data_IF_587834046485
#
_entry.id   IF_587834046485
#
_cell.length_a   1.000
_cell.length_b   1.000
_cell.length_c   1.000
_cell.angle_alpha   90.00
_cell.angle_beta   90.00
_cell.angle_gamma   90.00
#
_symmetry.space_group_name_H-M   'P 1'
#
loop_
_entity.id
_entity.type
_entity.pdbx_description
1 polymer ?
#
# COMPACT_ATOMS: atom_id res chain seq x y z
N UNK A 1 98.23 -19.52 37.53
CA UNK A 1 97.68 -18.13 37.27
C UNK A 1 97.28 -18.24 35.79
N UNK A 2 97.68 -18.72 34.92
CA UNK A 2 97.31 -18.69 33.49
C UNK A 2 96.33 -19.51 33.43
N UNK A 3 96.20 -20.55 33.94
CA UNK A 3 94.90 -21.41 33.28
C UNK A 3 93.30 -20.85 33.80
N UNK A 4 93.75 -19.93 34.64
CA UNK A 4 92.27 -19.33 35.37
C UNK A 4 91.84 -18.02 34.36
N UNK A 5 92.73 -17.18 33.30
CA UNK A 5 92.93 -16.53 32.47
C UNK A 5 91.62 -16.91 31.41
N UNK A 6 92.69 -18.08 31.04
CA UNK A 6 91.63 -18.81 30.09
C UNK A 6 90.42 -19.20 29.73
N UNK A 7 90.41 -19.75 31.71
CA UNK A 7 89.14 -19.92 31.66
C UNK A 7 87.88 -18.92 31.85
N UNK A 8 88.65 -17.98 32.57
CA UNK A 8 87.84 -16.67 32.49
C UNK A 8 87.41 -15.98 31.00
N UNK A 9 88.31 -16.24 30.25
CA UNK A 9 88.42 -15.55 28.59
C UNK A 9 87.30 -16.31 27.82
N UNK A 10 87.02 -17.79 28.41
CA UNK A 10 86.45 -18.80 27.58
C UNK A 10 84.53 -18.63 28.09
N UNK A 11 84.66 -18.43 29.87
CA UNK A 11 83.33 -18.24 29.69
C UNK A 11 82.88 -16.98 29.67
N UNK A 12 84.19 -15.85 29.40
CA UNK A 12 83.35 -14.34 28.69
C UNK A 12 83.23 -14.36 27.23
N UNK A 13 83.69 -15.19 26.84
CA UNK A 13 83.47 -15.77 25.24
C UNK A 13 82.07 -16.18 25.11
N UNK A 14 81.34 -17.39 26.02
CA UNK A 14 80.52 -17.72 26.09
C UNK A 14 78.67 -16.62 27.05
N UNK A 15 79.69 -16.03 27.16
CA UNK A 15 78.41 -15.13 28.52
C UNK A 15 78.31 -14.09 27.12
N UNK A 16 79.26 -13.31 26.65
CA UNK A 16 78.56 -12.43 25.56
C UNK A 16 78.07 -12.86 24.20
N UNK A 17 78.19 -14.18 24.11
CA UNK A 17 77.71 -14.55 23.39
C UNK A 17 75.91 -15.35 23.66
N UNK A 18 76.00 -15.56 24.83
CA UNK A 18 74.49 -15.36 25.58
C UNK A 18 74.01 -14.44 25.29
N UNK A 19 74.52 -13.31 25.60
CA UNK A 19 74.10 -11.80 25.61
C UNK A 19 73.05 -11.25 24.94
N UNK A 20 74.34 -11.76 23.38
CA UNK A 20 73.70 -11.40 21.76
C UNK A 20 72.48 -11.84 21.27
N UNK A 21 72.33 -13.60 22.01
CA UNK A 21 71.51 -14.53 21.67
C UNK A 21 70.53 -13.43 22.30
N UNK A 22 70.37 -13.37 23.13
CA UNK A 22 68.84 -12.99 23.86
C UNK A 22 68.66 -11.48 23.58
N UNK A 23 69.70 -10.55 23.23
CA UNK A 23 69.24 -9.45 23.52
C UNK A 23 68.73 -9.51 21.34
N UNK A 24 69.36 -10.51 20.80
CA UNK A 24 68.63 -10.46 19.44
C UNK A 24 67.18 -11.01 19.39
N UNK A 25 67.08 -12.03 19.92
CA UNK A 25 65.69 -12.75 20.62
C UNK A 25 64.99 -11.80 21.12
N UNK A 26 65.22 -10.93 21.82
CA UNK A 26 63.71 -9.79 22.39
C UNK A 26 63.51 -8.79 20.86
N UNK A 27 64.51 -8.58 20.11
CA UNK A 27 64.71 -7.64 19.19
C UNK A 27 64.02 -7.87 17.87
N UNK A 28 64.19 -9.62 17.64
CA UNK A 28 63.25 -10.55 16.68
C UNK A 28 61.88 -10.83 17.01
N UNK A 29 61.57 -10.66 18.57
CA UNK A 29 60.03 -11.25 19.12
C UNK A 29 59.34 -9.73 19.16
N UNK A 30 60.24 -8.77 18.92
CA UNK A 30 59.25 -7.34 19.02
C UNK A 30 59.27 -6.98 17.75
N UNK A 31 59.80 -7.34 16.75
CA UNK A 31 59.37 -6.77 15.46
C UNK A 31 58.80 -8.09 14.63
N UNK A 32 58.61 -8.85 15.20
CA UNK A 32 57.35 -10.32 15.21
C UNK A 32 56.22 -9.96 15.59
N UNK A 33 56.09 -9.67 16.79
CA UNK A 33 55.10 -9.36 17.27
C UNK A 33 54.49 -8.03 16.28
N UNK A 34 55.09 -6.77 16.17
CA UNK A 34 54.85 -5.40 15.49
C UNK A 34 54.11 -6.27 14.42
N UNK A 35 55.07 -6.75 13.37
CA UNK A 35 54.44 -7.16 12.22
C UNK A 35 52.91 -7.95 11.87
N UNK A 36 52.94 -9.03 13.01
CA UNK A 36 51.28 -10.06 13.24
C UNK A 36 50.44 -8.69 13.48
N UNK A 37 50.53 -7.88 14.79
CA UNK A 37 50.11 -6.72 14.93
C UNK A 37 49.24 -5.66 14.18
N UNK A 38 50.52 -5.45 13.14
CA UNK A 38 49.99 -4.58 11.79
C UNK A 38 49.07 -4.76 10.76
N UNK A 39 49.88 -6.70 10.55
CA UNK A 39 48.73 -7.75 9.44
C UNK A 39 46.96 -7.75 10.47
N UNK A 40 47.06 -8.03 11.58
CA UNK A 40 45.79 -8.35 12.22
C UNK A 40 44.97 -7.19 12.18
N UNK A 41 45.25 -6.06 12.37
CA UNK A 41 45.25 -4.32 12.81
C UNK A 41 44.60 -4.25 11.25
N UNK A 42 45.34 -4.38 9.89
CA UNK A 42 45.08 -4.42 8.42
C UNK A 42 43.83 -5.33 8.50
N UNK A 43 43.60 -6.71 8.09
CA UNK A 43 43.01 -7.44 8.41
C UNK A 43 41.42 -7.23 8.84
N UNK A 44 41.15 -6.76 10.46
CA UNK A 44 39.97 -6.06 10.78
C UNK A 44 39.89 -5.04 10.11
N UNK A 45 40.41 -4.20 9.59
CA UNK A 45 40.24 -2.81 9.16
C UNK A 45 39.51 -3.23 8.11
N UNK A 46 40.29 -3.99 7.16
CA UNK A 46 39.29 -4.17 6.13
C UNK A 46 37.85 -5.50 6.28
N UNK A 47 38.03 -6.30 6.85
CA UNK A 47 36.63 -7.01 7.62
C UNK A 47 35.52 -5.85 7.96
N UNK A 48 36.31 -4.48 8.82
CA UNK A 48 35.06 -3.76 9.08
C UNK A 48 34.31 -2.67 8.17
N UNK A 49 35.36 -2.51 7.00
CA UNK A 49 35.23 -2.00 5.80
C UNK A 49 34.24 -3.06 4.45
N UNK A 50 34.79 -4.00 4.34
CA UNK A 50 33.42 -5.18 4.07
C UNK A 50 32.47 -4.98 4.72
N UNK A 51 31.98 -5.12 5.82
CA UNK A 51 31.06 -5.30 7.15
C UNK A 51 30.30 -4.21 6.77
N UNK A 52 30.87 -2.87 6.70
CA UNK A 52 30.17 -1.87 6.65
C UNK A 52 29.05 -1.47 5.06
N UNK A 53 30.39 -1.98 3.86
CA UNK A 53 29.88 -2.07 2.84
C UNK A 53 28.74 -2.50 2.41
N UNK A 54 28.61 -4.38 2.82
CA UNK A 54 27.64 -5.20 2.89
C UNK A 54 26.31 -4.53 3.93
N UNK A 55 26.22 -4.12 5.12
CA UNK A 55 24.91 -3.16 5.79
C UNK A 55 24.47 -2.11 5.24
N UNK A 56 25.27 -1.60 4.40
CA UNK A 56 24.93 -0.35 3.59
C UNK A 56 24.22 -0.36 2.28
N UNK A 57 25.16 -1.76 1.49
CA UNK A 57 24.29 -2.38 0.18
C UNK A 57 23.31 -3.27 0.53
N UNK A 58 23.00 -3.60 1.99
CA UNK A 58 21.65 -4.47 2.44
C UNK A 58 20.87 -3.36 2.83
N UNK A 59 20.88 -2.16 3.48
CA UNK A 59 20.28 -1.58 3.79
C UNK A 59 19.81 -0.57 2.29
N UNK A 60 20.37 -0.14 1.50
CA UNK A 60 19.88 0.12 0.16
C UNK A 60 18.54 -0.81 -0.76
N UNK A 61 19.59 -2.06 -0.87
CA UNK A 61 18.41 -2.51 -1.04
C UNK A 61 17.09 -2.78 -0.33
N UNK A 62 17.18 -2.98 0.88
CA UNK A 62 15.85 -2.98 1.53
C UNK A 62 14.90 -1.16 1.26
N UNK A 63 15.48 -0.61 1.30
CA UNK A 63 14.79 0.67 0.83
C UNK A 63 14.44 0.80 -0.41
N UNK A 64 14.91 0.14 -1.18
CA UNK A 64 14.78 0.44 -2.77
C UNK A 64 13.30 -0.41 -3.00
N UNK A 65 13.87 -1.91 -2.12
CA UNK A 65 12.44 -2.86 -2.70
C UNK A 65 11.47 -2.04 -1.54
N UNK A 66 11.64 -1.56 -0.58
CA UNK A 66 10.09 -0.72 0.28
C UNK A 66 9.61 -0.01 -0.59
N UNK A 67 10.68 0.72 -1.02
CA UNK A 67 9.81 1.87 -1.98
C UNK A 67 8.78 1.51 -3.20
N UNK A 68 9.64 0.50 -4.11
CA UNK A 68 9.28 -0.24 -5.00
C UNK A 68 7.86 -0.95 -4.60
N UNK A 69 7.61 -1.92 -3.78
CA UNK A 69 6.06 -2.22 -2.78
C UNK A 69 5.25 -1.42 -2.44
N UNK A 70 6.14 -0.27 -1.95
CA UNK A 70 5.02 0.93 -1.63
C UNK A 70 4.65 1.82 -2.75
N UNK A 71 5.01 2.02 -3.63
CA UNK A 71 4.66 2.40 -4.73
C UNK A 71 3.80 2.05 -6.07
N UNK A 72 4.29 0.38 -6.14
CA UNK A 72 2.85 -0.28 -6.23
C UNK A 72 1.79 -0.41 -5.48
N UNK A 73 1.93 -0.43 -4.48
CA UNK A 73 0.57 -0.70 -3.40
C UNK A 73 -0.43 0.46 -3.57
N UNK A 74 0.24 1.85 -3.23
CA UNK A 74 -0.25 3.23 -3.52
C UNK A 74 -0.66 3.37 -5.03
N UNK A 75 0.12 2.95 -6.16
CA UNK A 75 -0.99 2.94 -7.31
C UNK A 75 -1.82 1.89 -7.40
N UNK A 76 -1.78 1.16 -6.93
CA UNK A 76 -3.33 -0.08 -6.99
C UNK A 76 -3.85 0.24 -6.23
N UNK A 77 -3.86 0.82 -4.86
CA UNK A 77 -5.07 1.44 -4.34
C UNK A 77 -5.73 2.68 -4.86
N UNK A 78 -4.64 3.47 -5.39
CA UNK A 78 -5.41 4.66 -6.05
C UNK A 78 -5.90 4.84 -7.11
N UNK A 79 -5.60 2.97 -7.88
CA UNK A 79 -6.42 2.97 -9.16
C UNK A 79 -7.47 2.86 -9.12
N UNK A 80 -7.27 1.75 -7.81
CA UNK A 80 -9.00 1.10 -7.53
C UNK A 80 -9.87 2.00 -6.69
N UNK A 81 -9.27 3.04 -6.53
CA UNK A 81 -10.25 3.87 -5.70
C UNK A 81 -10.89 4.91 -6.56
N UNK A 82 -10.11 5.17 -7.88
CA UNK A 82 -10.67 6.08 -8.94
C UNK A 82 -11.51 4.99 -9.65
N UNK A 83 -11.33 3.64 -10.02
CA UNK A 83 -12.27 2.65 -11.04
C UNK A 83 -13.54 2.64 -10.19
N UNK A 84 -13.45 2.69 -8.68
CA UNK A 84 -14.43 3.21 -8.02
C UNK A 84 -15.28 4.13 -8.13
N UNK A 85 -14.59 5.11 -7.89
CA UNK A 85 -15.59 7.26 -8.73
C UNK A 85 -16.48 7.03 -10.12
N UNK A 86 -15.06 6.18 -10.83
CA UNK A 86 -15.59 5.87 -12.32
C UNK A 86 -17.01 5.27 -12.51
N UNK A 87 -16.97 3.72 -11.49
CA UNK A 87 -18.32 3.15 -11.71
C UNK A 87 -19.53 3.88 -11.43
N UNK A 88 -19.34 4.58 -9.54
CA UNK A 88 -20.21 5.29 -9.02
C UNK A 88 -20.98 6.51 -10.05
N UNK A 89 -20.33 7.57 -10.80
CA UNK A 89 -20.66 8.20 -11.71
C UNK A 89 -21.63 7.49 -12.82
N UNK A 90 -20.70 6.83 -13.06
CA UNK A 90 -21.69 5.74 -14.73
C UNK A 90 -23.03 5.36 -14.02
N UNK A 91 -23.05 4.53 -12.67
CA UNK A 91 -24.56 4.71 -12.51
C UNK A 91 -25.17 5.54 -11.82
N UNK A 92 -24.53 6.96 -11.75
CA UNK A 92 -25.62 8.37 -11.29
C UNK A 92 -26.13 8.42 -12.52
N UNK A 93 -25.37 8.57 -13.77
CA UNK A 93 -25.97 9.04 -14.82
C UNK A 93 -27.01 7.79 -15.55
N UNK A 94 -27.16 6.60 -15.66
CA UNK A 94 -27.90 5.57 -15.83
C UNK A 94 -29.39 6.34 -15.17
N UNK A 95 -29.03 6.03 -13.82
CA UNK A 95 -30.37 6.45 -12.49
C UNK A 95 -30.69 7.80 -12.96
N UNK A 96 -30.26 8.77 -13.57
CA UNK A 96 -30.72 10.08 -13.88
C UNK A 96 -31.96 9.71 -15.64
N UNK A 97 -30.82 9.05 -16.17
CA UNK A 97 -31.66 8.66 -17.39
C UNK A 97 -32.79 7.90 -17.29
N UNK A 98 -32.58 6.85 -16.63
CA UNK A 98 -34.18 6.05 -15.91
C UNK A 98 -35.01 7.01 -15.02
N UNK A 99 -34.62 8.14 -14.14
CA UNK A 99 -35.56 8.52 -13.63
C UNK A 99 -36.04 9.77 -14.71
N UNK A 100 -35.55 10.06 -15.67
CA UNK A 100 -36.06 11.12 -16.52
C UNK A 100 -37.33 10.03 -17.60
N UNK A 101 -37.09 8.84 -17.59
CA UNK A 101 -37.71 8.06 -18.78
C UNK A 101 -39.29 7.94 -18.22
N UNK A 102 -38.76 7.51 -16.98
CA UNK A 102 -39.59 7.48 -15.95
C UNK A 102 -40.83 8.32 -15.66
N UNK A 103 -40.24 9.59 -14.94
CA UNK A 103 -40.94 10.76 -14.87
C UNK A 103 -41.62 11.49 -15.90
N UNK A 104 -40.99 11.25 -17.06
CA UNK A 104 -41.82 11.95 -18.27
C UNK A 104 -43.26 10.94 -19.17
N UNK A 105 -42.82 9.31 -18.99
CA UNK A 105 -43.65 8.90 -19.18
C UNK A 105 -44.67 8.86 -18.12
N UNK A 106 -44.87 8.39 -16.91
CA UNK A 106 -45.58 8.79 -16.22
C UNK A 106 -46.49 10.17 -16.47
N UNK A 107 -46.07 11.17 -16.91
CA UNK A 107 -46.58 12.46 -16.78
C UNK A 107 -47.54 11.97 -17.90
N UNK A 108 -47.63 10.64 -18.70
CA UNK A 108 -48.43 11.04 -19.90
C UNK A 108 -49.47 9.89 -19.55
N UNK A 109 -49.32 9.52 -18.51
CA UNK A 109 -50.46 8.07 -17.91
C UNK A 109 -49.69 7.14 -17.32
N UNK A 110 -50.43 5.83 -16.81
CA UNK A 110 -50.39 4.74 -16.99
C UNK A 110 -51.35 3.84 -17.73
N UNK A 111 -50.70 2.41 -18.37
CA UNK A 111 -49.29 2.24 -17.99
C UNK A 111 -48.25 2.72 -18.61
N UNK A 112 -46.80 2.89 -18.04
CA UNK A 112 -45.60 3.06 -19.35
C UNK A 112 -45.72 1.84 -20.41
N UNK A 113 -45.25 2.60 -21.64
CA UNK A 113 -45.10 2.10 -22.81
C UNK A 113 -44.06 1.09 -22.76
N UNK A 114 -44.08 -0.06 -23.42
CA UNK A 114 -43.12 -1.29 -23.46
C UNK A 114 -41.75 -1.20 -23.48
N UNK A 115 -41.35 0.00 -24.33
CA UNK A 115 -39.94 -0.11 -24.56
C UNK A 115 -39.73 0.83 -23.21
N UNK A 116 -40.25 1.58 -22.93
CA UNK A 116 -39.32 2.39 -21.42
C UNK A 116 -39.36 1.32 -19.82
N UNK A 117 -40.70 0.60 -20.06
CA UNK A 117 -40.28 -1.13 -19.41
C UNK A 117 -39.31 -1.83 -19.68
N UNK A 118 -38.74 -2.14 -20.71
CA UNK A 118 -37.89 -2.62 -21.29
C UNK A 118 -36.44 -2.41 -21.05
N UNK A 119 -36.25 -0.99 -21.16
CA UNK A 119 -35.52 -0.04 -20.85
C UNK A 119 -34.94 -0.08 -19.36
N UNK A 120 -35.93 0.38 -18.71
CA UNK A 120 -36.09 0.33 -17.27
C UNK A 120 -35.14 -1.19 -16.47
N UNK A 121 -35.53 -2.04 -17.35
CA UNK A 121 -35.15 -3.87 -16.96
C UNK A 121 -33.76 -3.71 -17.73
N UNK A 122 -33.30 -3.32 -18.64
CA UNK A 122 -32.10 -3.65 -18.68
C UNK A 122 -31.24 -2.85 -18.19
N UNK A 123 -31.18 -0.89 -17.87
CA UNK A 123 -30.81 -0.38 -16.93
C UNK A 123 -30.80 -0.57 -15.55
N UNK A 124 -31.61 -1.10 -15.23
CA UNK A 124 -31.49 -1.51 -13.60
C UNK A 124 -30.69 -3.04 -13.46
N UNK A 125 -30.12 -3.85 -14.18
CA UNK A 125 -29.32 -4.93 -14.60
C UNK A 125 -28.45 -4.49 -14.85
N UNK A 126 -27.73 -3.40 -15.59
CA UNK A 126 -26.80 -3.08 -15.87
C UNK A 126 -26.22 -2.25 -14.43
N UNK A 127 -26.94 -1.68 -13.82
CA UNK A 127 -26.49 -1.11 -12.20
C UNK A 127 -26.22 -1.85 -11.53
N UNK A 128 -26.41 -3.57 -11.27
CA UNK A 128 -27.09 -3.99 -10.04
C UNK A 128 -25.49 -4.97 -10.39
N UNK A 129 -25.20 -4.81 -12.02
CA UNK A 129 -23.97 -5.40 -12.45
C UNK A 129 -22.53 -3.88 -11.81
N UNK A 130 -22.76 -3.72 -12.26
CA UNK A 130 -21.44 -2.03 -12.03
C UNK A 130 -21.24 -2.45 -10.79
N UNK A 131 -22.42 -1.72 -9.64
CA UNK A 131 -22.73 -1.97 -8.16
C UNK A 131 -21.68 -3.48 -7.52
N UNK A 132 -22.38 -4.24 -8.24
CA UNK A 132 -22.02 -5.53 -7.31
C UNK A 132 -20.54 -5.81 -7.66
N UNK A 133 -19.80 -5.32 -8.73
CA UNK A 133 -18.34 -5.30 -8.74
C UNK A 133 -17.57 -4.56 -7.99
N UNK A 134 -18.04 -3.25 -7.22
CA UNK A 134 -17.13 -2.62 -5.85
C UNK A 134 -18.12 -2.05 -5.01
N UNK A 135 -19.36 -1.95 -4.99
CA UNK A 135 -20.04 -1.42 -4.06
C UNK A 135 -20.00 -2.00 -2.74
N UNK A 136 -20.09 -1.33 -1.57
CA UNK A 136 -20.72 -2.24 0.16
C UNK A 136 -22.10 -2.81 -0.11
N UNK A 137 -22.35 -3.17 0.78
CA UNK A 137 -23.90 -4.19 0.73
C UNK A 137 -24.56 -2.63 0.88
N UNK A 138 -23.93 -1.60 1.82
CA UNK A 138 -24.99 -0.44 2.18
C UNK A 138 -25.13 0.26 1.05
N UNK A 139 -24.71 0.32 -0.18
CA UNK A 139 -24.60 0.96 -1.14
C UNK A 139 -25.49 0.25 -2.17
N UNK A 140 -25.41 -1.35 -2.15
CA UNK A 140 -26.29 -2.15 -2.68
C UNK A 140 -27.63 -2.00 -2.24
N UNK A 141 -28.15 -1.76 -0.65
CA UNK A 141 -29.38 -1.86 -0.12
C UNK A 141 -30.05 -0.52 -0.31
N UNK A 142 -29.56 0.14 -0.41
CA UNK A 142 -29.94 1.82 -0.65
C UNK A 142 -30.20 2.07 -2.29
N UNK A 143 -29.78 1.21 -3.08
CA UNK A 143 -30.12 1.29 -4.51
C UNK A 143 -31.56 0.01 -4.68
N UNK A 144 -31.37 -1.10 -3.92
CA UNK A 144 -32.28 -1.69 -3.55
C UNK A 144 -33.38 -1.79 -3.49
N UNK A 145 -34.08 -0.83 -2.19
CA UNK A 145 -34.80 0.28 -1.84
C UNK A 145 -35.11 1.30 -2.89
N UNK A 146 -34.65 1.87 -3.26
CA UNK A 146 -34.81 2.62 -4.65
C UNK A 146 -35.73 1.52 -5.81
N UNK A 147 -35.30 1.02 -6.11
CA UNK A 147 -35.71 0.03 -7.53
C UNK A 147 -37.13 -0.57 -6.84
N UNK A 148 -37.05 -1.05 -5.75
CA UNK A 148 -38.39 -1.98 -4.71
C UNK A 148 -39.38 -1.03 -5.19
N UNK A 149 -39.40 0.18 -4.44
CA UNK A 149 -40.72 1.59 -4.96
C UNK A 149 -40.60 1.31 -6.46
N UNK A 150 -39.41 1.95 -6.97
CA UNK A 150 -39.81 1.87 -8.68
C UNK A 150 -40.59 0.68 -9.05
N UNK A 151 -40.18 -0.73 -8.94
CA UNK A 151 -41.43 -1.25 -9.59
C UNK A 151 -42.63 -1.85 -8.83
N UNK A 152 -42.39 -1.23 -7.89
CA UNK A 152 -44.40 -1.09 -7.01
C UNK A 152 -45.09 -0.29 -7.70
N UNK A 153 -44.42 0.69 -7.93
CA UNK A 153 -44.87 1.68 -9.26
C UNK A 153 -45.40 1.55 -10.75
N UNK A 154 -44.60 1.04 -10.99
CA UNK A 154 -44.66 0.94 -12.77
C UNK A 154 -44.99 -0.42 -12.89
N UNK A 155 -44.80 -1.62 -12.11
CA UNK A 155 -45.20 -3.48 -12.44
C UNK A 155 -46.62 -3.22 -11.72
N UNK A 156 -46.73 -3.31 -10.09
CA UNK A 156 -47.02 -3.71 -9.51
C UNK A 156 -48.57 -2.75 -9.53
N UNK A 157 -48.71 -2.01 -9.66
CA UNK A 157 -49.40 -0.63 -9.72
C UNK A 157 -50.49 -0.57 -8.17
N UNK A 158 -49.41 -0.94 -7.17
CA UNK A 158 -49.65 -0.90 -5.75
C UNK A 158 -49.24 0.21 -4.75
N UNK A 159 -48.46 1.22 -5.92
CA UNK A 159 -47.79 2.51 -5.11
C UNK A 159 -48.16 3.82 -6.21
N UNK A 160 -48.66 4.56 -5.57
CA UNK A 160 -48.92 5.94 -6.37
C UNK A 160 -47.38 6.69 -6.65
N UNK A 161 -46.65 6.78 -7.64
CA UNK A 161 -45.94 7.91 -7.88
C UNK A 161 -45.76 9.01 -7.34
N UNK A 162 -45.04 9.37 -6.34
CA UNK A 162 -44.09 10.29 -5.49
C UNK A 162 -42.68 10.91 -5.69
N UNK A 163 -42.25 11.82 -6.61
CA UNK A 163 -41.50 12.13 -6.90
C UNK A 163 -40.44 12.53 -5.27
N UNK A 164 -40.78 13.18 -4.26
CA UNK A 164 -40.33 13.02 -3.16
C UNK A 164 -39.78 12.11 -2.69
N UNK A 165 -40.08 10.74 -2.44
CA UNK A 165 -40.23 9.44 -2.04
C UNK A 165 -38.92 8.64 -3.25
N UNK A 166 -39.13 9.07 -4.30
CA UNK A 166 -37.76 8.70 -5.12
C UNK A 166 -36.45 9.74 -4.92
N UNK A 167 -36.79 10.97 -4.52
CA UNK A 167 -35.61 11.86 -4.39
C UNK A 167 -35.51 11.46 -3.66
N UNK A 168 -36.02 11.31 -2.44
CA UNK A 168 -35.21 10.93 -0.77
C UNK A 168 -34.52 9.75 -1.00
N UNK A 169 -35.40 8.46 -1.44
CA UNK A 169 -34.13 6.65 -1.95
C UNK A 169 -33.04 7.47 -2.59
N UNK A 170 -32.84 8.45 -3.91
CA UNK A 170 -31.96 8.45 -4.50
C UNK A 170 -31.31 9.48 -3.61
N UNK A 171 -31.02 10.35 -3.07
CA UNK A 171 -30.36 10.76 -1.78
C UNK A 171 -29.89 10.41 -0.90
N UNK A 172 -30.32 9.21 -0.28
CA UNK A 172 -29.93 8.06 0.63
C UNK A 172 -29.08 7.16 -0.29
N UNK A 173 -29.31 6.79 -1.65
CA UNK A 173 -28.14 6.27 -1.95
C UNK A 173 -27.21 7.01 -2.36
N UNK A 174 -27.32 8.18 -2.68
CA UNK A 174 -25.84 9.29 -2.95
C UNK A 174 -25.24 9.58 -1.99
N UNK A 175 -26.02 9.36 -0.41
CA UNK A 175 -25.43 9.59 0.69
C UNK A 175 -24.48 8.16 1.05
N UNK A 176 -24.89 6.76 0.79
CA UNK A 176 -24.14 5.62 1.01
C UNK A 176 -23.35 5.62 -0.03
N UNK A 177 -23.18 6.03 -1.59
CA UNK A 177 -22.15 5.90 -2.20
C UNK A 177 -21.02 7.46 -1.58
N UNK A 178 -21.30 8.44 -1.02
CA UNK A 178 -20.71 9.46 -0.87
C UNK A 178 -19.35 8.69 0.32
N UNK A 179 -20.44 8.05 1.64
CA UNK A 179 -19.54 7.57 2.64
C UNK A 179 -18.80 6.77 2.01
N UNK A 180 -18.65 5.49 1.05
CA UNK A 180 -17.80 4.39 0.92
C UNK A 180 -16.72 5.33 -0.09
N UNK A 181 -17.04 5.96 -0.98
CA UNK A 181 -15.78 7.14 -1.28
C UNK A 181 -14.80 7.42 -0.12
N UNK A 182 -15.05 7.91 0.68
CA UNK A 182 -14.95 8.51 1.91
C UNK A 182 -14.10 10.22 1.81
N UNK A 183 -14.89 11.16 0.80
CA UNK A 183 -13.93 12.38 0.43
C UNK A 183 -15.20 13.24 1.55
N UNK A 184 -15.99 13.18 1.38
CA UNK A 184 -16.89 14.24 2.54
C UNK A 184 -18.15 13.01 2.91
N UNK A 185 -18.30 12.78 4.28
CA UNK A 185 -19.47 11.62 4.47
C UNK A 185 -20.78 12.68 5.20
N UNK A 186 -20.32 13.65 5.26
CA UNK A 186 -21.72 14.73 5.31
C UNK A 186 -22.76 14.70 4.86
N UNK A 187 -24.06 13.57 5.57
CA UNK A 187 -24.89 13.79 4.47
C UNK A 187 -25.53 15.01 3.66
N UNK A 188 -25.74 14.84 2.87
CA UNK A 188 -26.93 15.66 1.93
C UNK A 188 -27.96 15.47 2.12
N UNK A 189 -28.59 16.84 1.85
CA UNK A 189 -30.26 16.70 1.54
C UNK A 189 -31.00 17.53 0.71
N UNK A 190 -32.21 17.36 0.25
CA UNK A 190 -32.64 18.52 -0.36
C UNK A 190 -33.51 19.47 0.23
N UNK A 191 -33.01 20.47 0.05
CA UNK A 191 -33.73 21.95 0.85
C UNK A 191 -34.32 22.51 0.15
N UNK A 192 -34.92 22.24 -1.12
CA UNK A 192 -35.71 22.82 -2.10
C UNK A 192 -37.18 22.96 -1.47
N UNK A 193 -38.29 23.11 -2.52
CA UNK A 193 -39.39 23.43 -2.06
C UNK A 193 -40.31 22.62 -3.06
N UNK A 194 -39.71 21.74 -3.90
CA UNK A 194 -40.83 20.71 -4.35
C UNK A 194 -39.97 19.52 -4.59
#
# INVERSE_FOLDING_TARGET
MEILKIAIAIIVSFGISGFIILALSNWLGKVWANRIMIDEKANHDRDLAKLRADLQNQNERNINTLKTEFDIYRETFLRGHNDKIVIYRQVVDIIADLLTDINTALATGNPLPLEVTLAFERRRLRIYGYLGMLAPQNVMDAYDQMIDYLLSVIIENSNIYQWETVRDLALNMLNQIRSDIGIDTSPIEYRGKR
#
